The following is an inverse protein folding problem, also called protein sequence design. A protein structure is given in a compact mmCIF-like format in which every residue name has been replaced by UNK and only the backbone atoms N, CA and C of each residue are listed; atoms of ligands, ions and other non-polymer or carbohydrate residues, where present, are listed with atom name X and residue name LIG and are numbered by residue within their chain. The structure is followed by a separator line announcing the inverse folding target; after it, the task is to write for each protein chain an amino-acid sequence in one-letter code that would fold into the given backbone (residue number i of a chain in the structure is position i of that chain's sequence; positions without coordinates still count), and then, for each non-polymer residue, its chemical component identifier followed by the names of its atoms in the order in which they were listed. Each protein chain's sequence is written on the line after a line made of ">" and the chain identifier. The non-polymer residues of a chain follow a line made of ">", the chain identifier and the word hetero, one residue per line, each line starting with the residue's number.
data_IF_780112476880
#
_entry.id   IF_780112476880
#
_cell.length_a   1.000
_cell.length_b   1.000
_cell.length_c   1.000
_cell.angle_alpha   90.00
_cell.angle_beta   90.00
_cell.angle_gamma   90.00
#
_symmetry.space_group_name_H-M   'P 1'
#
loop_
_entity.id
_entity.type
_entity.pdbx_description
1 polymer ?
#
# COMPACT_ATOMS: atom_id res chain seq x y z
N UNK A 1 20.44 -3.57 -3.36
CA UNK A 1 18.95 -3.13 -2.54
C UNK A 1 18.03 -3.72 -3.23
N UNK A 2 16.99 -4.88 -2.81
CA UNK A 2 16.26 -4.95 -3.45
C UNK A 2 14.76 -3.93 -3.56
N UNK A 3 14.07 -3.52 -4.52
CA UNK A 3 13.09 -3.04 -4.94
C UNK A 3 11.68 -4.16 -3.33
N UNK A 4 11.12 -3.68 -3.56
CA UNK A 4 9.58 -4.01 -2.41
C UNK A 4 8.66 -3.83 -3.47
N UNK A 5 7.59 -4.82 -3.32
CA UNK A 5 6.08 -4.47 -4.25
C UNK A 5 5.02 -4.96 -3.23
N UNK A 6 4.54 -3.88 -3.10
CA UNK A 6 3.26 -3.66 -2.27
C UNK A 6 2.30 -4.40 -3.02
N UNK A 7 1.37 -4.91 -2.50
CA UNK A 7 0.04 -5.43 -3.45
C UNK A 7 -1.42 -5.46 -2.42
N UNK A 8 -2.25 -4.55 -2.42
CA UNK A 8 -3.78 -4.77 -1.24
C UNK A 8 -5.11 -4.71 -1.82
N UNK A 9 -5.57 -5.65 -1.83
CA UNK A 9 -7.00 -5.52 -2.12
C UNK A 9 -8.09 -5.28 -1.20
N UNK A 10 -9.08 -4.29 -1.38
CA UNK A 10 -9.76 -3.86 -0.31
C UNK A 10 -11.30 -4.07 -1.09
N UNK A 11 -12.56 -4.51 -0.61
CA UNK A 11 -13.86 -3.83 -0.67
C UNK A 11 -14.33 -2.40 -0.05
N UNK A 12 -15.01 -1.70 -1.10
CA UNK A 12 -15.01 -0.81 -0.66
C UNK A 12 -16.55 -0.50 0.13
N UNK A 13 -16.56 -0.14 1.19
CA UNK A 13 -18.18 0.08 1.73
C UNK A 13 -19.71 0.49 1.22
N UNK A 14 -19.79 -0.08 1.19
CA UNK A 14 -21.49 0.73 0.50
C UNK A 14 -21.27 2.30 0.48
N UNK A 15 -21.44 2.94 -0.35
CA UNK A 15 -21.85 4.23 -0.02
C UNK A 15 -20.72 4.85 0.13
N UNK A 16 -20.02 4.68 -0.21
CA UNK A 16 -18.46 5.38 0.35
C UNK A 16 -17.45 5.64 -0.68
N UNK A 17 -17.82 5.19 -2.45
CA UNK A 17 -16.89 5.36 -3.49
C UNK A 17 -16.22 6.69 -3.66
N UNK A 18 -17.08 7.63 -3.30
CA UNK A 18 -16.76 8.86 -3.94
C UNK A 18 -15.15 9.15 -2.35
N UNK A 19 -15.42 8.89 -1.10
CA UNK A 19 -14.91 9.25 -0.35
C UNK A 19 -13.87 8.44 -0.85
N UNK A 20 -13.59 7.29 -1.24
CA UNK A 20 -12.55 6.95 -1.51
C UNK A 20 -11.42 7.16 -2.64
N UNK A 21 -12.57 7.56 -3.80
CA UNK A 21 -11.87 8.28 -4.14
C UNK A 21 -11.21 9.73 -4.23
N UNK A 22 -11.96 10.55 -3.30
CA UNK A 22 -11.31 11.85 -2.66
C UNK A 22 -10.13 12.00 -1.66
N UNK A 23 -10.04 10.66 -1.02
CA UNK A 23 -9.01 10.31 -0.49
C UNK A 23 -7.57 9.65 -0.82
N UNK A 24 -7.89 8.84 -2.05
CA UNK A 24 -7.39 8.28 -2.81
C UNK A 24 -6.15 9.51 -3.94
N UNK A 25 -7.19 10.43 -3.93
CA UNK A 25 -6.50 11.55 -4.55
C UNK A 25 -5.40 12.55 -4.15
N UNK A 26 -5.80 12.32 -2.45
CA UNK A 26 -4.91 13.23 -1.78
C UNK A 26 -3.68 12.19 -1.04
N UNK A 27 -3.96 10.81 -1.27
CA UNK A 27 -2.74 10.17 -0.99
C UNK A 27 -1.81 10.33 -2.69
N UNK A 28 -2.56 10.35 -3.57
CA UNK A 28 -1.27 10.39 -4.35
C UNK A 28 -0.77 11.68 -4.55
N UNK A 29 -1.26 12.78 -4.22
CA UNK A 29 -0.74 14.17 -4.26
C UNK A 29 0.82 14.25 -3.22
N UNK A 30 0.33 13.33 -2.09
CA UNK A 30 1.32 13.33 -1.05
C UNK A 30 2.47 12.41 -1.21
N UNK A 31 2.02 11.39 -1.89
CA UNK A 31 3.23 10.43 -2.34
C UNK A 31 4.09 11.18 -3.62
N UNK A 32 2.96 12.06 -4.45
CA UNK A 32 4.18 12.91 -5.86
C UNK A 32 5.02 13.81 -5.19
N UNK A 33 4.46 14.63 -3.70
CA UNK A 33 5.46 15.59 -3.10
C UNK A 33 6.09 15.31 -2.07
N UNK A 34 5.60 14.19 -1.28
CA UNK A 34 6.65 13.74 -0.30
C UNK A 34 7.89 12.03 -0.39
N UNK A 35 7.44 11.64 -1.24
CA UNK A 35 7.83 10.30 -1.22
C UNK A 35 9.49 10.72 -1.96
N UNK A 36 10.18 9.96 -1.82
CA UNK A 36 11.27 9.94 -2.40
C UNK A 36 11.64 8.81 -3.01
N UNK A 37 11.19 7.53 -2.68
CA UNK A 37 11.44 6.24 -3.23
C UNK A 37 10.60 5.15 -3.77
N UNK A 38 9.27 5.76 -4.57
CA UNK A 38 8.35 5.18 -4.40
C UNK A 38 7.85 5.04 -5.99
N UNK A 39 8.22 4.34 -6.54
CA UNK A 39 8.45 3.81 -8.03
C UNK A 39 7.40 3.45 -8.62
N UNK A 40 5.81 3.28 -7.87
CA UNK A 40 4.64 3.00 -8.62
C UNK A 40 3.82 2.70 -7.35
N UNK A 41 2.60 3.73 -7.53
CA UNK A 41 0.96 3.54 -7.00
C UNK A 41 0.46 4.03 -7.52
N UNK A 42 -0.61 2.94 -8.02
CA UNK A 42 -1.44 2.74 -8.66
C UNK A 42 -2.60 2.28 -8.27
N UNK A 43 -3.93 2.56 -8.27
CA UNK A 43 -5.20 1.74 -8.44
C UNK A 43 -5.80 1.42 -9.26
N UNK A 44 -6.51 0.51 -9.38
CA UNK A 44 -7.06 -0.49 -10.07
C UNK A 44 -8.54 -0.26 -9.38
N UNK A 45 -9.40 -0.35 -10.43
CA UNK A 45 -11.30 -1.06 -9.62
C UNK A 45 -11.68 -2.20 -10.28
N UNK A 46 -12.58 -2.96 -10.07
CA UNK A 46 -12.99 -4.12 -10.88
C UNK A 46 -14.21 -3.13 -11.63
N UNK A 47 -15.16 -4.00 -12.16
CA UNK A 47 -16.22 -3.41 -13.16
C UNK A 47 -17.19 -2.60 -12.56
N UNK A 48 -17.63 -2.87 -11.60
CA UNK A 48 -18.69 -1.94 -10.78
C UNK A 48 -18.15 -1.17 -9.96
N UNK A 49 -16.37 -1.10 -9.68
CA UNK A 49 -16.02 0.06 -8.52
C UNK A 49 -16.49 -0.74 -6.91
N UNK A 50 -16.49 -1.82 -6.86
CA UNK A 50 -16.82 -2.65 -5.54
C UNK A 50 -15.78 -2.90 -4.72
N UNK A 51 -14.40 -3.33 -5.45
CA UNK A 51 -13.28 -3.64 -5.26
C UNK A 51 -12.37 -2.70 -5.81
N UNK A 52 -10.76 -2.76 -5.11
CA UNK A 52 -9.84 -2.15 -5.74
C UNK A 52 -8.61 -2.89 -5.21
N UNK A 53 -7.25 -2.90 -6.49
CA UNK A 53 -6.23 -3.60 -6.05
C UNK A 53 -5.28 -2.50 -6.00
N UNK A 54 -4.39 -2.02 -5.15
CA UNK A 54 -3.58 -1.03 -4.95
C UNK A 54 -2.57 -1.54 -5.19
N UNK A 55 -1.70 -1.55 -5.99
CA UNK A 55 -0.04 -1.81 -6.42
C UNK A 55 1.36 -0.77 -6.06
N UNK A 56 1.81 -0.91 -5.25
CA UNK A 56 2.72 0.03 -5.19
C UNK A 56 4.55 -0.61 -4.84
N UNK A 57 4.77 0.16 -5.80
CA UNK A 57 7.06 -0.11 -5.15
C UNK A 57 7.63 0.66 -4.88
N UNK A 58 8.74 0.52 -4.43
CA UNK A 58 9.56 0.91 -3.54
C UNK A 58 10.92 0.71 -4.02
N UNK A 59 12.13 2.01 -4.15
CA UNK A 59 13.18 1.28 -4.56
C UNK A 59 13.50 0.67 -3.29
N UNK A 60 13.19 0.87 -1.87
CA UNK A 60 14.03 0.03 -1.01
C UNK A 60 13.34 0.18 0.42
N UNK A 61 13.42 -0.38 1.76
CA UNK A 61 12.39 -0.73 2.70
C UNK A 61 12.93 0.91 3.31
N UNK A 62 13.81 1.92 3.44
CA UNK A 62 13.43 2.98 3.93
C UNK A 62 12.34 4.16 2.45
N UNK A 63 12.26 3.73 1.83
CA UNK A 63 11.26 4.55 1.01
C UNK A 63 9.70 3.40 1.81
N UNK A 64 9.91 2.64 1.73
CA UNK A 64 8.67 2.04 2.06
C UNK A 64 7.74 2.69 3.28
N UNK A 65 9.04 2.36 4.32
CA UNK A 65 8.91 2.77 5.72
C UNK A 65 8.25 4.55 5.98
N UNK A 66 8.95 5.85 4.94
CA UNK A 66 8.60 7.11 4.24
C UNK A 66 7.20 7.15 4.26
N UNK A 67 7.00 6.45 2.60
CA UNK A 67 5.57 6.27 2.50
C UNK A 67 4.58 5.82 3.25
N UNK A 68 4.74 5.01 4.26
CA UNK A 68 4.09 4.58 5.49
C UNK A 68 3.32 5.97 6.48
N UNK A 69 4.97 6.26 6.73
CA UNK A 69 4.85 7.36 7.59
C UNK A 69 3.94 8.61 6.94
N UNK A 70 4.19 8.84 5.94
CA UNK A 70 3.33 10.45 4.89
C UNK A 70 2.36 10.00 5.03
N UNK A 71 1.73 8.78 4.86
CA UNK A 71 0.18 8.55 4.28
C UNK A 71 -0.35 8.06 5.48
N UNK A 72 -0.38 8.31 6.92
CA UNK A 72 -0.75 7.61 8.15
C UNK A 72 -2.11 8.42 8.22
N UNK A 73 -2.30 9.45 8.33
CA UNK A 73 -3.73 9.92 8.41
C UNK A 73 -4.51 9.34 7.19
N UNK A 74 -4.14 8.89 6.23
CA UNK A 74 -4.45 9.17 4.78
C UNK A 74 -5.07 7.35 5.42
N UNK A 75 -4.36 6.71 5.48
CA UNK A 75 -4.37 5.49 6.04
C UNK A 75 -5.53 4.60 6.73
N UNK A 76 -5.65 5.35 7.71
CA UNK A 76 -6.59 5.64 8.54
C UNK A 76 -7.91 5.54 8.12
N UNK A 77 -8.16 6.76 7.40
CA UNK A 77 -9.21 7.26 6.69
C UNK A 77 -9.61 6.40 5.67
N UNK A 78 -8.82 5.72 4.96
CA UNK A 78 -9.18 4.46 3.93
C UNK A 78 -9.88 3.58 5.07
N UNK A 79 -8.99 2.91 5.81
CA UNK A 79 -9.01 1.67 6.53
C UNK A 79 -10.29 2.07 6.88
N UNK A 80 -11.25 3.19 7.32
CA UNK A 80 -12.03 3.16 7.79
C UNK A 80 -13.46 3.19 7.30
N UNK A 81 -13.31 2.78 5.94
CA UNK A 81 -13.99 2.87 4.89
C UNK A 81 -14.36 1.45 3.63
N UNK A 82 -12.88 0.43 4.31
CA UNK A 82 -12.94 -0.37 3.16
C UNK A 82 -12.88 -1.99 4.29
N UNK A 83 -13.11 -3.11 3.70
CA UNK A 83 -12.82 -3.71 4.33
C UNK A 83 -11.59 -4.97 3.64
N UNK A 84 -10.60 -5.07 4.03
CA UNK A 84 -9.24 -5.57 3.88
C UNK A 84 -9.29 -7.02 3.03
N UNK A 85 -9.25 -7.31 2.03
CA UNK A 85 -9.34 -8.76 1.24
C UNK A 85 -8.01 -9.18 1.68
N UNK A 86 -6.91 -8.57 1.38
CA UNK A 86 -5.18 -9.68 1.38
C UNK A 86 -4.52 -8.38 1.20
N UNK A 87 -3.43 -8.31 1.82
CA UNK A 87 -2.42 -7.34 1.10
C UNK A 87 -0.86 -8.35 1.58
N UNK A 88 -0.25 -7.95 0.82
CA UNK A 88 1.18 -8.62 0.37
C UNK A 88 2.42 -7.45 0.01
N UNK A 89 3.09 -7.83 0.63
CA UNK A 89 4.27 -7.59 0.56
C UNK A 89 5.78 -8.36 0.20
N UNK A 90 6.43 -8.02 -1.19
CA UNK A 90 7.09 -8.78 -1.94
C UNK A 90 8.48 -8.34 -1.72
N UNK A 91 9.52 -9.25 -1.54
CA UNK A 91 10.87 -8.61 -1.75
C UNK A 91 11.37 -8.65 -0.26
N UNK A 92 12.71 -8.81 0.22
CA UNK A 92 13.52 -8.44 0.87
C UNK A 92 13.62 -7.37 1.42
N UNK A 93 13.07 -7.19 3.10
CA UNK A 93 13.06 -6.19 3.69
C UNK A 93 14.47 -5.74 4.65
N UNK A 94 14.56 -4.76 4.95
CA UNK A 94 15.73 -4.55 6.06
C UNK A 94 15.16 -5.03 7.33
N UNK A 95 16.12 -5.22 8.09
CA UNK A 95 15.63 -5.66 9.50
C UNK A 95 14.53 -3.96 9.92
N UNK A 96 14.96 -3.35 9.97
CA UNK A 96 13.73 -2.49 10.69
C UNK A 96 12.63 -2.24 9.89
N UNK A 97 12.44 -2.46 8.82
CA UNK A 97 10.96 -2.66 8.29
C UNK A 97 10.42 -4.29 9.11
N UNK A 98 11.63 -5.33 8.76
CA UNK A 98 11.13 -6.60 9.18
C UNK A 98 10.17 -6.73 10.58
N UNK A 99 10.78 -5.45 11.53
CA UNK A 99 10.53 -5.36 12.72
C UNK A 99 9.30 -4.55 12.54
N UNK A 100 9.25 -3.55 11.86
CA UNK A 100 7.58 -3.01 11.94
C UNK A 100 6.74 -3.67 11.32
N UNK A 101 6.87 -4.68 10.61
CA UNK A 101 6.31 -6.10 10.23
C UNK A 101 5.72 -6.59 11.34
N UNK A 102 6.44 -6.95 12.39
CA UNK A 102 6.06 -8.31 13.22
C UNK A 102 5.04 -8.05 13.86
N UNK A 103 3.89 -8.88 13.94
CA UNK A 103 2.75 -9.27 14.88
C UNK A 103 1.93 -8.96 13.68
N UNK A 104 2.17 -8.24 12.88
CA UNK A 104 1.27 -7.63 11.95
C UNK A 104 0.62 -8.30 11.28
N UNK A 105 -0.64 -8.81 10.53
CA UNK A 105 -1.28 -9.69 9.71
C UNK A 105 -1.08 -9.38 8.29
N UNK A 106 -0.85 -8.11 8.04
CA UNK A 106 -1.99 -7.24 6.55
C UNK A 106 -0.87 -6.17 6.37
N UNK A 107 0.14 -6.04 6.08
CA UNK A 107 0.20 -7.00 4.66
C UNK A 107 1.43 -8.41 5.55
N UNK A 108 1.49 -9.39 4.44
CA UNK A 108 2.04 -10.59 4.88
C UNK A 108 3.07 -10.83 3.84
N UNK A 109 4.64 -10.84 4.44
CA UNK A 109 5.07 -10.50 3.31
C UNK A 109 6.09 -12.13 2.84
N UNK A 110 6.21 -11.89 1.59
CA UNK A 110 6.75 -12.46 0.86
C UNK A 110 8.01 -12.51 0.35
N UNK A 111 9.00 -13.24 0.85
CA UNK A 111 10.40 -13.16 0.22
C UNK A 111 11.01 -13.70 -0.75
N UNK A 112 11.84 -13.74 -1.14
CA UNK A 112 12.46 -14.09 -3.49
C UNK A 112 12.81 -15.46 -2.80
N UNK A 113 12.35 -16.41 -3.56
CA UNK A 113 12.66 -17.54 -3.70
C UNK A 113 13.39 -17.97 -5.01
N UNK A 114 12.70 -17.05 -6.08
CA UNK A 114 13.39 -17.25 -7.41
C UNK A 114 13.36 -16.06 -7.99
N UNK A 115 13.85 -15.16 -8.97
CA UNK A 115 13.70 -14.08 -9.68
C UNK A 115 14.68 -14.19 -10.96
N UNK A 116 13.99 -13.60 -11.60
CA UNK A 116 15.09 -14.20 -12.92
C UNK A 116 16.36 -13.26 -13.47
#
# INVERSE_FOLDING_TARGET
>A
MSELVGIARFKIHEGKLEEFKRLSAEAMEIVRTRDTGTLQYDTYFNDDQSECVIVERYKDSESAIGHAEHLGDISAAVLAIVSVVHGELLGEPSEELRANLAGIEVPQLFTPYQLM
#
